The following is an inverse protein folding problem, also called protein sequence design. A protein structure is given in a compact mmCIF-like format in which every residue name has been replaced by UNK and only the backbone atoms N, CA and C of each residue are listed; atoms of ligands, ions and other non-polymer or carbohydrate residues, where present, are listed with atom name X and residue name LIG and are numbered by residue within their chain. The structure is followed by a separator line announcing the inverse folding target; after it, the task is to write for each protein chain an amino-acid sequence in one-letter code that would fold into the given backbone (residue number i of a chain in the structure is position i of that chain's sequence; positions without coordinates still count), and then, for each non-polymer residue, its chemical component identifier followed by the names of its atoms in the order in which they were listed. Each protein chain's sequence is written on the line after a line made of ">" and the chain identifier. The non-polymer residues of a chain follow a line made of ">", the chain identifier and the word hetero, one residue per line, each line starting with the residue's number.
data_IF_948609554196
#
_entry.id   IF_948609554196
#
_cell.length_a   1.000
_cell.length_b   1.000
_cell.length_c   1.000
_cell.angle_alpha   90.00
_cell.angle_beta   90.00
_cell.angle_gamma   90.00
#
_symmetry.space_group_name_H-M   'P 1'
#
loop_
_entity.id
_entity.type
_entity.pdbx_description
1 polymer ?
#
# COMPACT_ATOMS: atom_id res chain seq x y z
N UNK A 1 26.47 -33.85 -14.85
CA UNK A 1 26.55 -32.38 -13.71
C UNK A 1 25.32 -31.49 -14.54
N UNK A 2 24.25 -31.73 -13.54
CA UNK A 2 23.19 -31.12 -13.92
C UNK A 2 22.85 -29.62 -13.90
N UNK A 3 22.53 -28.92 -15.03
CA UNK A 3 22.08 -27.72 -15.01
C UNK A 3 21.21 -27.44 -14.32
N UNK A 4 21.28 -26.83 -13.17
CA UNK A 4 19.64 -26.33 -12.60
C UNK A 4 19.32 -25.01 -13.45
N UNK A 5 18.68 -25.36 -14.23
CA UNK A 5 17.95 -24.24 -14.66
C UNK A 5 17.58 -22.45 -13.53
N UNK A 6 18.39 -22.03 -13.63
CA UNK A 6 18.38 -20.50 -13.61
C UNK A 6 17.25 -19.78 -13.90
N UNK A 7 16.25 -20.48 -13.14
CA UNK A 7 14.43 -19.96 -13.78
C UNK A 7 14.40 -18.20 -13.47
N UNK A 8 14.82 -17.70 -14.31
CA UNK A 8 14.47 -16.05 -13.85
C UNK A 8 12.97 -16.08 -13.77
N UNK A 9 12.54 -16.02 -12.58
CA UNK A 9 11.13 -15.64 -11.97
C UNK A 9 10.89 -14.53 -12.09
N UNK A 10 10.34 -14.04 -13.84
CA UNK A 10 9.94 -12.59 -13.49
C UNK A 10 8.91 -12.72 -12.66
N UNK A 11 8.93 -11.96 -11.71
CA UNK A 11 7.88 -11.08 -11.18
C UNK A 11 7.33 -10.09 -11.61
N UNK A 12 6.42 -10.35 -12.32
CA UNK A 12 5.17 -9.61 -13.08
C UNK A 12 3.83 -9.26 -11.70
N UNK A 13 4.80 -8.56 -10.34
CA UNK A 13 3.62 -8.53 -9.57
C UNK A 13 2.04 -7.90 -10.17
N UNK A 14 1.17 -8.23 -11.34
CA UNK A 14 0.40 -7.63 -11.32
C UNK A 14 -0.74 -7.27 -9.94
N UNK A 15 -0.30 -7.83 -8.64
CA UNK A 15 -1.56 -7.70 -7.69
C UNK A 15 -0.73 -6.77 -6.56
N UNK A 16 -0.36 -5.68 -6.71
CA UNK A 16 0.67 -4.69 -6.11
C UNK A 16 -0.24 -3.30 -5.89
N UNK A 17 0.56 -2.57 -5.50
CA UNK A 17 0.12 -1.30 -5.75
C UNK A 17 -0.18 -0.36 -7.08
N UNK A 18 -1.61 0.25 -7.29
CA UNK A 18 -1.48 0.31 -8.31
C UNK A 18 -1.53 2.69 -8.43
N UNK A 19 -1.43 2.75 -9.64
CA UNK A 19 -1.54 4.16 -9.79
C UNK A 19 -2.39 4.95 -9.49
N UNK A 20 -3.76 4.60 -9.28
CA UNK A 20 -4.69 5.20 -9.01
C UNK A 20 -4.77 5.21 -7.23
N UNK A 21 -4.21 4.33 -6.59
CA UNK A 21 -4.38 4.13 -5.16
C UNK A 21 -3.29 6.08 -4.71
N UNK A 22 -2.33 6.06 -5.59
CA UNK A 22 -1.65 7.35 -5.21
C UNK A 22 -2.75 8.73 -5.18
N UNK A 23 -3.49 8.30 -5.96
CA UNK A 23 -4.02 9.83 -6.20
C UNK A 23 -5.74 9.45 -4.66
N UNK A 24 -5.79 8.33 -5.08
CA UNK A 24 -7.03 7.86 -3.53
C UNK A 24 -6.04 8.26 -1.90
N UNK A 25 -4.79 8.22 -2.18
CA UNK A 25 -4.34 8.78 -0.93
C UNK A 25 -4.18 10.25 -1.10
N UNK A 26 -4.26 11.01 -2.12
CA UNK A 26 -4.16 12.85 -1.89
C UNK A 26 -5.75 12.90 -1.64
N UNK A 27 -6.81 12.29 -2.64
CA UNK A 27 -7.93 12.36 -2.16
C UNK A 27 -8.14 12.45 -0.78
N UNK A 28 -8.21 11.49 -0.03
CA UNK A 28 -8.06 10.98 1.53
C UNK A 28 -7.58 12.06 2.60
N UNK A 29 -6.40 12.36 1.44
CA UNK A 29 -5.88 13.18 2.74
C UNK A 29 -6.38 15.13 2.39
N UNK A 30 -6.86 15.06 1.82
CA UNK A 30 -7.62 16.39 1.51
C UNK A 30 -9.22 16.32 1.97
N UNK A 31 -9.80 15.36 1.72
CA UNK A 31 -11.11 14.97 2.35
C UNK A 31 -10.93 15.21 3.84
N UNK A 32 -9.76 14.61 4.64
CA UNK A 32 -10.01 14.82 5.83
C UNK A 32 -8.90 15.83 6.88
N UNK A 33 -9.15 16.56 6.04
CA UNK A 33 -8.62 18.39 6.05
C UNK A 33 -7.60 18.58 6.89
N UNK A 34 -6.26 17.31 6.77
CA UNK A 34 -5.18 17.45 7.91
C UNK A 34 -4.24 18.62 6.51
N UNK A 35 -2.84 19.37 6.96
CA UNK A 35 -2.67 20.05 7.53
C UNK A 35 -1.12 19.45 6.53
N UNK A 36 -1.20 18.61 6.98
CA UNK A 36 0.06 17.44 6.10
C UNK A 36 0.55 16.00 7.07
N UNK A 37 1.33 15.19 6.42
CA UNK A 37 1.47 13.96 7.07
C UNK A 37 2.95 14.51 8.00
N UNK A 38 3.34 13.70 8.69
CA UNK A 38 4.40 13.40 10.07
C UNK A 38 5.16 12.72 8.82
N UNK A 39 6.50 13.04 9.28
CA UNK A 39 7.79 12.30 8.71
C UNK A 39 8.21 11.09 8.51
N UNK A 40 7.48 10.59 9.73
CA UNK A 40 7.48 9.28 10.14
C UNK A 40 6.49 8.58 9.44
N UNK A 41 5.00 8.63 9.32
CA UNK A 41 3.94 8.62 8.38
C UNK A 41 4.69 8.77 7.07
N UNK A 42 5.38 9.33 6.57
CA UNK A 42 5.76 9.33 5.12
C UNK A 42 6.56 8.62 4.91
N UNK A 43 7.71 7.95 5.92
CA UNK A 43 8.56 6.74 5.35
C UNK A 43 7.51 5.86 5.42
N UNK A 44 6.95 5.06 6.61
CA UNK A 44 6.35 4.12 6.76
C UNK A 44 5.32 4.07 5.77
N UNK A 45 4.87 4.69 4.74
CA UNK A 45 3.81 5.02 3.62
C UNK A 45 4.68 3.90 2.63
N UNK A 46 5.87 4.69 2.39
CA UNK A 46 6.27 3.52 0.78
C UNK A 46 6.84 2.19 1.75
N UNK A 47 6.69 2.29 3.12
CA UNK A 47 7.60 0.39 3.17
C UNK A 47 5.37 -0.30 3.01
N UNK A 48 4.73 0.43 3.42
CA UNK A 48 3.20 0.25 3.62
C UNK A 48 2.90 -0.01 1.62
N UNK A 49 3.24 0.57 0.96
CA UNK A 49 2.96 0.80 -0.80
C UNK A 49 3.62 -0.43 -0.82
N UNK A 50 4.96 -0.89 -0.62
CA UNK A 50 5.45 -1.73 -0.90
C UNK A 50 5.08 -3.49 -0.35
N UNK A 51 4.57 -3.53 0.90
CA UNK A 51 3.94 -4.52 1.29
C UNK A 51 2.69 -4.98 0.67
N UNK A 52 2.02 -3.84 0.10
CA UNK A 52 0.37 -4.14 0.25
C UNK A 52 0.16 -4.52 -1.24
N UNK A 53 -1.18 -6.16 -1.33
CA UNK A 53 -1.69 -5.99 -2.22
C UNK A 53 -2.63 -4.81 -2.88
N UNK A 54 -3.10 -5.45 -4.32
CA UNK A 54 -4.19 -4.63 -5.02
C UNK A 54 -5.16 -4.65 -4.29
N UNK A 55 -5.63 -5.60 -3.57
CA UNK A 55 -7.04 -5.34 -2.64
C UNK A 55 -6.95 -5.11 -0.92
N UNK A 56 -6.14 -4.58 -0.76
CA UNK A 56 -5.49 -4.19 -0.08
C UNK A 56 -5.82 -5.55 1.52
N UNK A 57 -6.08 -6.78 1.20
CA UNK A 57 -6.85 -7.72 1.89
C UNK A 57 -5.81 -8.51 2.79
N UNK A 58 -4.11 -8.49 2.32
CA UNK A 58 -2.98 -8.67 3.44
C UNK A 58 -2.51 -7.47 4.20
N UNK A 59 -3.42 -6.17 4.66
CA UNK A 59 -3.49 -5.64 5.60
C UNK A 59 -3.48 -5.70 7.04
N UNK A 60 -2.72 -5.67 8.34
CA UNK A 60 -2.96 -6.17 9.17
C UNK A 60 -3.30 -4.67 9.93
N UNK A 61 -4.11 -4.59 10.26
CA UNK A 61 -4.81 -3.45 11.72
C UNK A 61 -4.41 -3.89 13.03
N UNK A 62 -3.52 -4.66 13.12
CA UNK A 62 -2.64 -4.91 14.62
C UNK A 62 -1.39 -4.58 14.47
N UNK A 63 -0.60 -4.22 13.37
CA UNK A 63 0.93 -4.14 13.02
C UNK A 63 0.72 -2.52 13.75
N UNK A 64 2.08 -2.37 13.87
CA UNK A 64 2.75 -0.85 14.03
C UNK A 64 2.12 0.38 13.20
N UNK A 65 1.59 0.39 12.07
CA UNK A 65 1.35 1.60 11.26
C UNK A 65 0.86 2.35 11.83
N UNK A 66 1.10 3.79 11.25
CA UNK A 66 0.29 4.68 12.06
C UNK A 66 -0.85 4.79 11.70
N UNK A 67 -2.13 5.35 12.40
CA UNK A 67 -3.61 5.30 12.42
C UNK A 67 -3.81 6.11 11.59
N UNK A 68 -3.06 6.72 10.72
CA UNK A 68 -3.17 7.68 8.94
C UNK A 68 -3.64 6.22 7.62
N UNK A 69 -2.65 5.23 7.76
CA UNK A 69 -2.62 4.34 6.73
C UNK A 69 -3.34 3.34 7.28
N UNK A 70 -3.73 3.30 8.50
CA UNK A 70 -5.07 2.17 9.10
C UNK A 70 -6.49 2.77 8.20
N UNK A 71 -6.51 3.98 9.13
CA UNK A 71 -7.54 4.79 8.20
C UNK A 71 -7.77 4.98 6.38
N UNK A 72 -6.89 5.13 5.49
CA UNK A 72 -6.70 5.36 4.39
C UNK A 72 -7.06 3.55 3.69
N UNK A 73 -6.57 2.58 4.62
CA UNK A 73 -6.84 1.51 4.19
C UNK A 73 -8.27 1.15 3.95
N UNK A 74 -8.94 1.42 5.06
CA UNK A 74 -10.23 1.54 5.24
C UNK A 74 -11.01 2.10 3.96
N UNK A 75 -10.35 3.51 3.91
CA UNK A 75 -11.11 4.19 3.22
C UNK A 75 -10.96 3.36 1.48
N UNK A 76 -9.81 3.23 1.30
CA UNK A 76 -9.63 2.22 -0.15
C UNK A 76 -10.13 0.99 -0.22
N UNK A 77 -10.81 0.36 0.60
CA UNK A 77 -11.61 -0.63 0.34
C UNK A 77 -12.63 -0.76 0.22
N UNK A 78 -13.09 0.57 1.14
CA UNK A 78 -14.73 1.40 0.90
C UNK A 78 -14.77 1.70 -0.62
N UNK A 79 -13.55 1.91 -1.37
CA UNK A 79 -14.21 2.49 -2.98
C UNK A 79 -13.46 1.64 -3.83
N UNK A 80 -13.49 0.03 -3.44
CA UNK A 80 -12.84 -1.27 -4.28
C UNK A 80 -14.14 -1.54 -4.27
N UNK A 81 -15.18 -1.35 -3.40
CA UNK A 81 -16.48 -2.15 -3.55
C UNK A 81 -17.51 -1.85 -4.20
#
# INVERSE_FOLDING_TARGET
>A
MDAGEDGDVSMEHEDGWKPEYVQWWFDFLNEKGGRGVSKDTWIMFLDFVRSINAQFSNYDMEAAWPSTIDDFVEYAKARLS
#
